data_IF_096176438679
#
_entry.id   IF_096176438679
#
_cell.length_a   1.000
_cell.length_b   1.000
_cell.length_c   1.000
_cell.angle_alpha   90.00
_cell.angle_beta   90.00
_cell.angle_gamma   90.00
#
_symmetry.space_group_name_H-M   'P 1'
#
loop_
_entity.id
_entity.type
_entity.pdbx_description
1 polymer ?
#
# COMPACT_ATOMS: atom_id res chain seq x y z
N UNK A 1 -34.22 -0.60 10.37
CA UNK A 1 -33.31 -0.02 9.09
C UNK A 1 -32.25 -0.37 8.92
N UNK A 2 -31.99 -1.11 8.47
CA UNK A 2 -30.60 -2.30 8.37
C UNK A 2 -29.86 -2.68 7.00
N UNK A 3 -30.50 -2.38 5.99
CA UNK A 3 -30.33 -2.83 5.15
C UNK A 3 -29.07 -1.97 4.13
N UNK A 4 -29.82 -0.84 4.18
CA UNK A 4 -28.72 0.45 3.19
C UNK A 4 -27.69 1.04 3.87
N UNK A 5 -27.18 1.11 5.36
CA UNK A 5 -25.81 1.02 6.00
C UNK A 5 -25.04 -0.01 5.19
N UNK A 6 -25.93 -1.35 5.28
CA UNK A 6 -25.05 -2.95 4.96
C UNK A 6 -24.38 -2.89 3.68
N UNK A 7 -25.47 -2.46 2.56
CA UNK A 7 -24.77 -2.24 1.05
C UNK A 7 -24.27 -0.88 1.04
N UNK A 8 -24.04 0.39 1.57
CA UNK A 8 -23.50 1.47 1.99
C UNK A 8 -21.74 0.89 2.76
N UNK A 9 -21.56 -0.01 3.19
CA UNK A 9 -20.37 -0.23 4.10
C UNK A 9 -19.54 -1.35 2.64
N UNK A 10 -20.98 -2.31 1.88
CA UNK A 10 -20.57 -3.12 1.11
C UNK A 10 -19.49 -2.43 -0.32
N UNK A 11 -19.97 -1.65 -0.68
CA UNK A 11 -19.70 -0.61 -1.72
C UNK A 11 -18.65 0.05 -1.37
N UNK A 12 -18.34 0.84 0.01
CA UNK A 12 -17.43 1.44 0.17
C UNK A 12 -16.22 0.65 0.42
N UNK A 13 -16.33 -1.09 0.94
CA UNK A 13 -15.05 -1.61 1.37
C UNK A 13 -14.31 -1.95 -0.09
N UNK A 14 -14.92 -1.86 -1.31
CA UNK A 14 -14.33 -2.51 -2.30
C UNK A 14 -12.91 -0.97 -2.75
N UNK A 15 -13.26 0.21 -2.50
CA UNK A 15 -12.60 1.36 -2.75
C UNK A 15 -11.23 0.66 -1.84
N UNK A 16 -10.26 0.50 -2.51
CA UNK A 16 -8.51 0.41 -1.69
C UNK A 16 -8.14 1.81 -2.07
N UNK A 17 -7.59 2.47 -0.76
CA UNK A 17 -6.81 3.48 -0.63
C UNK A 17 -5.22 3.13 -0.38
N UNK A 18 -4.34 4.48 -1.59
CA UNK A 18 -3.19 4.11 -0.79
C UNK A 18 -2.84 4.70 0.38
N UNK A 19 -2.17 4.05 1.31
CA UNK A 19 -1.45 4.37 2.27
C UNK A 19 0.05 4.64 2.33
N UNK A 20 1.04 4.20 1.75
CA UNK A 20 2.39 4.39 1.62
C UNK A 20 3.06 4.33 0.49
N UNK A 21 4.11 4.24 -0.17
CA UNK A 21 4.77 4.61 -1.32
C UNK A 21 6.14 4.86 -0.79
N UNK A 22 7.18 3.57 -1.29
CA UNK A 22 8.10 3.58 -1.19
C UNK A 22 9.11 2.85 -2.26
N UNK A 23 10.64 3.30 -2.60
CA UNK A 23 11.44 2.64 -3.76
C UNK A 23 11.97 1.92 -2.25
N UNK A 24 12.30 2.06 -1.25
CA UNK A 24 13.34 1.33 -0.75
C UNK A 24 12.63 -0.34 -0.04
N UNK A 25 13.44 -1.63 0.02
CA UNK A 25 13.17 -2.46 0.15
C UNK A 25 13.21 -2.67 1.79
N UNK A 26 14.15 -2.48 2.57
CA UNK A 26 14.01 -2.04 3.74
C UNK A 26 12.76 -1.57 4.27
N UNK A 27 12.20 -0.62 3.95
CA UNK A 27 11.07 0.51 4.54
C UNK A 27 9.98 -0.67 3.96
N UNK A 28 9.74 -1.48 2.72
CA UNK A 28 8.60 -2.39 2.44
C UNK A 28 8.31 -3.15 3.37
N UNK A 29 9.73 -3.91 4.06
CA UNK A 29 9.51 -5.02 4.82
C UNK A 29 9.21 -4.49 6.31
N UNK A 30 9.65 -2.98 6.83
CA UNK A 30 9.47 -2.44 7.87
C UNK A 30 7.52 -2.04 7.81
N UNK A 31 7.32 -1.28 6.71
CA UNK A 31 5.53 -1.28 6.29
C UNK A 31 5.20 -2.55 6.75
N UNK A 32 5.49 -3.74 6.19
CA UNK A 32 4.49 -4.75 5.86
C UNK A 32 4.58 -5.59 6.93
N UNK A 33 4.87 -5.43 8.37
CA UNK A 33 5.86 -6.17 9.15
C UNK A 33 4.77 -5.43 10.27
N UNK A 34 4.32 -4.00 9.76
CA UNK A 34 3.89 -2.96 10.94
C UNK A 34 2.07 -3.50 10.54
N UNK A 35 1.96 -3.34 9.01
CA UNK A 35 0.58 -3.23 9.11
C UNK A 35 -0.32 -4.89 9.25
N UNK A 36 0.73 -6.36 9.27
CA UNK A 36 0.24 -7.58 9.43
C UNK A 36 0.59 -7.57 11.11
N UNK A 37 1.60 -6.98 11.81
CA UNK A 37 1.24 -7.17 13.22
C UNK A 37 0.17 -6.16 14.27
N UNK A 38 -0.79 -5.31 13.56
CA UNK A 38 -1.63 -4.41 13.34
C UNK A 38 -3.15 -5.36 13.01
N UNK A 39 -2.95 -6.84 12.82
CA UNK A 39 -4.40 -7.54 11.81
C UNK A 39 -4.84 -6.43 10.71
N UNK A 40 -4.14 -5.71 10.10
CA UNK A 40 -4.49 -4.47 8.71
C UNK A 40 -4.35 -5.50 7.66
N UNK A 41 -5.34 -5.62 6.69
CA UNK A 41 -4.90 -6.68 5.48
C UNK A 41 -5.14 -5.09 4.49
N UNK A 42 -3.86 -5.50 3.38
CA UNK A 42 -2.97 -5.14 2.75
C UNK A 42 -2.73 -5.57 1.37
N UNK A 43 -2.48 -4.57 0.31
CA UNK A 43 -2.13 -5.29 -0.84
C UNK A 43 -1.14 -4.62 -1.51
N UNK A 44 0.09 -4.76 -2.23
CA UNK A 44 1.29 -4.46 -2.37
C UNK A 44 1.02 -4.86 -3.89
N UNK A 45 1.28 -3.26 -4.57
CA UNK A 45 1.55 -3.18 -5.88
C UNK A 45 3.21 -3.19 -6.00
N UNK A 46 3.95 -3.79 -7.07
CA UNK A 46 4.91 -3.55 -7.50
C UNK A 46 5.43 -3.13 -8.67
N UNK A 47 5.86 -1.59 -8.88
CA UNK A 47 6.01 -1.28 -10.23
C UNK A 47 7.27 -0.82 -10.59
N UNK A 48 7.39 -1.75 -11.43
CA UNK A 48 9.25 -2.20 -11.58
C UNK A 48 9.08 -0.74 -13.07
N UNK A 49 10.03 -0.07 -13.33
CA UNK A 49 10.52 0.80 -13.88
C UNK A 49 11.32 -0.15 -14.80
N UNK A 50 10.63 -0.21 -16.03
CA UNK A 50 11.67 -1.25 -17.34
C UNK A 50 12.82 0.16 -17.63
N UNK A 51 13.47 -0.76 -18.31
CA UNK A 51 15.25 -0.08 -18.09
C UNK A 51 15.03 0.62 -19.24
N UNK A 52 14.67 1.67 -19.84
CA UNK A 52 14.63 2.46 -21.23
C UNK A 52 16.07 1.82 -21.76
N UNK A 53 15.87 1.77 -23.21
CA UNK A 53 17.03 1.24 -23.99
C UNK A 53 18.40 2.45 -24.08
N UNK A 54 17.72 3.06 -24.08
CA UNK A 54 18.93 4.71 -24.18
C UNK A 54 19.07 5.19 -22.49
N UNK A 55 19.03 5.01 -21.42
CA UNK A 55 19.73 5.03 -19.77
C UNK A 55 20.89 4.63 -19.49
N UNK A 56 21.98 5.35 -20.21
CA UNK A 56 23.12 5.29 -19.61
C UNK A 56 22.98 4.84 -17.85
N UNK A 57 23.61 4.04 -17.44
CA UNK A 57 24.20 3.24 -16.11
C UNK A 57 24.23 4.48 -15.74
N UNK A 58 23.05 5.02 -15.09
CA UNK A 58 23.33 5.82 -13.83
C UNK A 58 22.80 5.23 -12.44
N UNK A 59 24.02 4.93 -12.00
CA UNK A 59 24.12 3.37 -10.53
C UNK A 59 23.33 3.92 -9.34
N UNK A 60 21.76 5.26 -10.14
CA UNK A 60 21.09 5.06 -8.90
C UNK A 60 19.95 4.29 -9.38
N UNK A 61 20.08 2.73 -8.75
CA UNK A 61 18.97 1.96 -7.90
C UNK A 61 17.60 2.82 -7.86
N UNK A 62 17.01 3.61 -8.63
CA UNK A 62 15.16 3.46 -8.40
C UNK A 62 14.41 2.69 -8.43
N UNK A 63 14.69 1.73 -7.78
CA UNK A 63 14.53 0.19 -7.50
C UNK A 63 12.58 0.46 -7.21
N UNK A 64 12.30 -0.86 -7.93
CA UNK A 64 10.79 -1.63 -7.85
C UNK A 64 10.09 -0.25 -6.77
N UNK A 65 9.16 0.21 -7.22
CA UNK A 65 8.04 0.94 -6.68
C UNK A 65 6.98 -0.18 -6.36
N UNK A 66 6.96 0.29 -4.12
CA UNK A 66 6.34 -0.67 -3.60
C UNK A 66 5.26 0.11 -3.42
N UNK A 67 3.68 -0.12 -3.27
CA UNK A 67 2.36 0.58 -3.15
C UNK A 67 1.71 -0.10 -1.99
N UNK A 68 1.76 0.58 -1.17
CA UNK A 68 0.81 -0.77 -0.31
C UNK A 68 -0.61 0.28 -0.31
N UNK A 69 -1.68 -0.85 -0.24
CA UNK A 69 -3.04 0.21 -0.24
C UNK A 69 -3.88 -0.56 0.59
N UNK A 70 -4.88 -0.51 1.21
CA UNK A 70 -5.70 -0.76 2.28
C UNK A 70 -6.89 -0.94 1.91
N UNK A 71 -8.19 -1.61 2.27
CA UNK A 71 -9.70 -1.15 2.36
C UNK A 71 -9.64 0.26 3.27
N UNK A 72 -10.67 1.43 2.31
CA UNK A 72 -10.95 2.10 2.82
C UNK A 72 -11.67 2.28 4.27
N UNK A 73 -12.25 1.72 5.07
CA UNK A 73 -12.28 1.59 6.13
C UNK A 73 -10.67 1.14 7.25
N UNK A 74 -9.93 0.48 6.49
CA UNK A 74 -8.97 0.08 7.40
C UNK A 74 -7.84 1.65 7.49
N UNK A 75 -7.83 2.51 6.65
CA UNK A 75 -7.00 3.14 6.41
C UNK A 75 -6.20 4.30 7.46
N UNK A 76 -7.48 4.42 8.29
CA UNK A 76 -6.82 5.70 9.53
C UNK A 76 -5.75 4.26 10.35
N UNK A 77 -6.32 3.14 10.89
CA UNK A 77 -6.01 2.13 11.22
C UNK A 77 -4.35 1.96 10.37
N UNK A 78 -4.31 1.55 9.17
CA UNK A 78 -3.36 1.79 8.78
C UNK A 78 -1.99 2.70 8.78
N UNK A 79 -2.62 4.30 8.54
CA UNK A 79 -2.34 5.29 8.75
C UNK A 79 -1.62 5.41 10.43
N UNK A 80 -2.43 5.09 10.66
CA UNK A 80 -1.32 5.42 12.66
C UNK A 80 -0.73 3.81 12.97
N UNK A 81 -0.67 2.72 12.11
CA UNK A 81 0.08 1.45 12.41
C UNK A 81 1.49 1.53 11.84
N UNK A 82 1.45 2.75 10.44
CA UNK A 82 2.63 3.02 9.69
C UNK A 82 3.69 3.99 10.43
N UNK A 83 2.98 4.81 11.34
CA UNK A 83 3.73 6.13 12.23
C UNK A 83 4.43 5.81 13.35
N UNK A 84 3.62 4.71 13.97
CA UNK A 84 4.29 4.04 15.26
C UNK A 84 5.88 3.42 14.69
#
# INVERSE_FOLDING_TARGET
MNGFVRLIRQLISRKKKLVYTTFMQKEYFKVASRLTNRAVNYRVATIRKKPSRFSEVTTYDHGDEYRFYVKKEDYHRAVSAIHE
#
